data_IF_780379043374
#
_entry.id   IF_780379043374
#
_cell.length_a   1.000
_cell.length_b   1.000
_cell.length_c   1.000
_cell.angle_alpha   90.00
_cell.angle_beta   90.00
_cell.angle_gamma   90.00
#
_symmetry.space_group_name_H-M   'P 1'
#
loop_
_entity.id
_entity.type
_entity.pdbx_description
1 polymer ?
#
# COMPACT_ATOMS: atom_id res chain seq x y z
N UNK A 1 0.49 19.51 -26.69
CA UNK A 1 1.55 18.52 -27.35
C UNK A 1 1.74 17.83 -26.21
N UNK A 2 2.09 16.19 -26.13
CA UNK A 2 2.15 15.40 -25.18
C UNK A 2 3.46 15.21 -24.98
N UNK A 3 4.47 15.87 -23.96
CA UNK A 3 5.61 15.74 -24.16
C UNK A 3 5.81 14.14 -23.82
N UNK A 4 6.40 13.43 -24.52
CA UNK A 4 6.91 12.23 -24.34
C UNK A 4 7.96 12.28 -23.62
N UNK A 5 8.11 11.10 -21.94
CA UNK A 5 9.47 10.87 -21.18
C UNK A 5 10.50 10.66 -21.95
N UNK A 6 11.57 10.85 -21.47
CA UNK A 6 13.02 10.54 -22.09
C UNK A 6 12.63 8.90 -21.86
N UNK A 7 13.63 8.50 -23.24
CA UNK A 7 13.46 7.11 -23.15
C UNK A 7 13.89 6.17 -21.83
N UNK A 8 14.98 6.90 -21.01
CA UNK A 8 15.77 6.23 -20.22
C UNK A 8 14.88 6.71 -18.64
N UNK A 9 13.65 6.97 -18.35
CA UNK A 9 13.32 7.60 -17.31
C UNK A 9 13.27 5.60 -16.20
N UNK A 10 13.25 5.97 -15.33
CA UNK A 10 13.29 5.17 -14.10
C UNK A 10 12.14 4.55 -14.13
N UNK A 11 10.34 5.59 -14.55
CA UNK A 11 9.24 4.80 -14.26
C UNK A 11 8.70 5.46 -15.44
N UNK A 12 9.46 4.96 -16.91
CA UNK A 12 9.15 4.62 -17.87
C UNK A 12 7.77 3.69 -17.82
N UNK A 13 6.66 3.82 -18.32
CA UNK A 13 5.58 2.66 -18.59
C UNK A 13 4.71 2.56 -17.28
N UNK A 14 5.20 2.85 -16.12
CA UNK A 14 4.38 3.03 -14.76
C UNK A 14 2.94 4.10 -15.20
N UNK A 15 2.16 3.73 -14.57
CA UNK A 15 0.60 4.63 -14.40
C UNK A 15 0.00 4.93 -12.98
N UNK A 16 0.04 6.17 -12.68
CA UNK A 16 -0.14 6.68 -11.99
C UNK A 16 -1.91 7.29 -11.76
N UNK A 17 -3.03 6.91 -10.89
CA UNK A 17 -4.17 7.76 -11.14
C UNK A 17 -3.68 8.78 -9.67
N UNK A 18 -4.38 10.42 -10.25
CA UNK A 18 -3.75 11.24 -9.35
C UNK A 18 -5.67 11.58 -8.70
N UNK A 19 -5.77 11.71 -8.19
CA UNK A 19 -7.24 12.26 -7.59
C UNK A 19 -7.32 13.31 -6.49
N UNK A 20 -7.59 14.57 -7.07
CA UNK A 20 -7.59 15.50 -5.91
C UNK A 20 -8.33 16.59 -6.84
N UNK A 21 -9.87 17.12 -5.61
CA UNK A 21 -10.60 18.46 -6.03
C UNK A 21 -10.07 19.63 -6.61
N UNK A 22 -8.97 20.35 -5.76
CA UNK A 22 -8.02 21.00 -5.78
C UNK A 22 -7.27 21.08 -7.58
N UNK A 23 -8.08 22.21 -8.35
CA UNK A 23 -7.12 22.16 -9.81
C UNK A 23 -5.50 21.87 -9.83
N UNK A 24 -5.27 23.20 -8.55
CA UNK A 24 -3.81 23.88 -8.84
C UNK A 24 -2.80 22.76 -8.47
N UNK A 25 -3.74 21.88 -7.69
CA UNK A 25 -2.65 21.06 -6.61
C UNK A 25 -2.50 19.84 -7.42
N UNK A 26 -3.53 19.28 -8.36
CA UNK A 26 -3.82 18.22 -9.33
C UNK A 26 -3.09 18.26 -10.29
N UNK A 27 -3.01 19.78 -10.86
CA UNK A 27 -2.25 19.85 -12.02
C UNK A 27 -0.03 19.91 -12.08
N UNK A 28 -0.38 20.62 -10.81
CA UNK A 28 1.56 20.68 -10.48
C UNK A 28 1.54 19.45 -9.57
N UNK A 29 0.94 18.35 -9.50
CA UNK A 29 1.07 16.96 -9.24
C UNK A 29 1.45 16.34 -10.48
N UNK A 30 0.59 16.06 -11.14
CA UNK A 30 0.58 15.78 -12.70
C UNK A 30 1.85 16.03 -13.39
N UNK A 31 2.11 17.48 -13.94
CA UNK A 31 2.96 17.53 -14.24
C UNK A 31 4.62 17.04 -13.40
N UNK A 32 4.73 17.22 -12.42
CA UNK A 32 6.02 16.79 -11.74
C UNK A 32 5.91 15.38 -12.08
N UNK A 33 5.18 14.38 -11.75
CA UNK A 33 5.18 13.08 -12.21
C UNK A 33 5.02 12.74 -13.43
N UNK A 34 4.84 13.49 -14.39
CA UNK A 34 4.71 13.40 -15.96
C UNK A 34 6.07 13.69 -16.48
N UNK A 35 7.34 14.98 -15.37
CA UNK A 35 8.61 14.93 -15.93
C UNK A 35 9.54 13.80 -15.33
N UNK A 36 9.26 13.46 -14.29
CA UNK A 36 9.68 11.82 -13.94
C UNK A 36 9.72 10.90 -14.64
N UNK A 37 8.61 10.54 -15.78
CA UNK A 37 8.50 9.44 -16.81
C UNK A 37 7.17 8.42 -16.31
N UNK A 38 6.45 9.05 -15.54
CA UNK A 38 4.98 8.75 -15.16
C UNK A 38 4.00 8.81 -16.77
N UNK A 39 3.40 7.81 -17.21
CA UNK A 39 1.87 7.95 -17.55
C UNK A 39 1.10 8.52 -15.96
N UNK A 40 0.62 9.54 -16.29
CA UNK A 40 -0.70 9.93 -15.10
C UNK A 40 -1.81 10.68 -15.57
N UNK A 41 -2.76 9.81 -15.22
CA UNK A 41 -4.27 10.15 -15.33
C UNK A 41 -4.59 10.74 -14.11
N UNK A 42 -5.42 12.01 -14.51
CA UNK A 42 -6.35 12.84 -13.77
C UNK A 42 -7.48 12.82 -13.51
N UNK A 43 -8.01 12.86 -12.27
CA UNK A 43 -9.47 13.03 -12.07
C UNK A 43 -9.53 14.06 -10.43
N UNK A 44 -10.98 14.75 -11.11
CA UNK A 44 -11.39 15.75 -10.52
C UNK A 44 -12.45 15.66 -9.01
N UNK A 45 -12.63 14.44 -8.88
CA UNK A 45 -13.99 13.98 -7.89
C UNK A 45 -13.46 12.45 -7.37
N UNK A 46 -14.11 11.84 -6.78
CA UNK A 46 -14.00 10.15 -6.51
C UNK A 46 -14.50 9.48 -6.80
N UNK A 47 -15.88 10.10 -7.53
CA UNK A 47 -16.94 9.35 -8.44
C UNK A 47 -16.19 8.99 -9.54
N UNK A 48 -15.67 10.25 -10.40
CA UNK A 48 -14.67 9.95 -12.09
C UNK A 48 -13.48 9.04 -11.35
N UNK A 49 -12.42 9.29 -10.20
CA UNK A 49 -11.60 8.49 -10.10
C UNK A 49 -12.18 6.84 -9.61
N UNK A 50 -12.74 6.24 -9.14
CA UNK A 50 -13.78 5.02 -9.23
C UNK A 50 -13.56 4.55 -10.27
N UNK A 51 -14.24 4.99 -11.39
CA UNK A 51 -14.61 4.60 -12.53
C UNK A 51 -13.46 4.61 -13.46
N UNK A 52 -12.45 5.46 -13.44
CA UNK A 52 -10.69 5.16 -14.35
C UNK A 52 -10.36 4.09 -13.18
N UNK A 53 -10.27 3.73 -11.89
CA UNK A 53 -9.39 2.82 -10.99
C UNK A 53 -10.21 1.24 -11.12
N UNK A 54 -11.76 1.21 -11.81
CA UNK A 54 -12.00 0.03 -11.91
C UNK A 54 -12.18 -0.32 -13.43
N UNK A 55 -11.58 0.65 -14.38
CA UNK A 55 -11.44 0.25 -15.83
C UNK A 55 -10.13 0.62 -16.21
N UNK A 56 -9.00 1.06 -15.38
CA UNK A 56 -8.20 1.30 -15.67
C UNK A 56 -6.56 0.19 -15.18
N UNK A 57 -5.71 0.13 -15.57
CA UNK A 57 -4.27 -0.31 -15.05
C UNK A 57 -3.27 0.71 -14.31
N UNK A 58 -3.33 0.43 -13.55
CA UNK A 58 -2.62 1.93 -12.35
C UNK A 58 -1.37 0.89 -11.38
N UNK A 59 -0.33 1.53 -11.10
CA UNK A 59 0.40 1.31 -10.51
C UNK A 59 0.80 1.72 -9.16
N UNK A 60 -0.13 2.67 -9.07
CA UNK A 60 -0.65 3.13 -8.02
C UNK A 60 -1.34 4.19 -7.72
N UNK A 61 -2.01 4.76 -6.66
CA UNK A 61 -3.00 5.98 -6.25
C UNK A 61 -2.27 7.05 -5.48
N UNK A 62 -2.81 8.01 -6.05
CA UNK A 62 -2.28 9.39 -5.08
C UNK A 62 -3.62 9.75 -5.12
N UNK A 63 -4.58 9.90 -4.27
CA UNK A 63 -5.83 10.34 -3.34
C UNK A 63 -6.16 11.38 -2.45
N UNK A 64 -6.46 12.41 -2.56
CA UNK A 64 -7.03 13.26 -1.87
C UNK A 64 -8.29 12.95 -0.77
N UNK A 65 -7.95 13.03 0.42
CA UNK A 65 -9.14 12.50 1.38
C UNK A 65 -10.30 13.15 1.36
N UNK A 66 -10.00 14.08 0.99
CA UNK A 66 -11.42 15.14 1.33
C UNK A 66 -12.02 15.46 -0.01
N UNK A 67 -12.66 14.94 -1.09
CA UNK A 67 -12.92 15.17 -2.18
C UNK A 67 -14.50 15.11 -2.12
N UNK A 68 -15.42 16.49 -2.33
CA UNK A 68 -16.70 16.43 -2.23
C UNK A 68 -17.76 15.24 -3.19
N UNK A 69 -18.62 15.61 -2.83
CA UNK A 69 -19.54 13.75 -3.16
C UNK A 69 -18.88 12.19 -2.38
N UNK A 70 -18.13 12.17 -3.15
CA UNK A 70 -17.46 10.93 -2.97
C UNK A 70 -15.65 11.08 -2.22
N UNK A 71 -15.68 10.79 -0.83
CA UNK A 71 -14.05 11.14 -0.10
C UNK A 71 -13.30 10.05 -1.08
N UNK A 72 -12.07 10.14 -0.68
CA UNK A 72 -11.21 9.24 -1.24
C UNK A 72 -10.98 8.12 -0.24
N UNK A 73 -11.51 7.97 1.42
CA UNK A 73 -12.03 6.82 1.67
C UNK A 73 -12.86 6.04 1.47
N UNK A 74 -14.06 6.76 0.85
CA UNK A 74 -15.09 5.74 0.34
C UNK A 74 -14.66 5.20 -0.84
N UNK A 75 -14.12 6.20 -2.16
CA UNK A 75 -13.48 5.66 -3.08
C UNK A 75 -12.49 4.35 -3.13
N UNK A 76 -11.72 4.69 -1.90
CA UNK A 76 -10.69 3.24 -2.24
C UNK A 76 -11.13 2.08 -1.25
N UNK A 77 -12.27 2.50 -0.56
CA UNK A 77 -13.25 0.98 -0.03
C UNK A 77 -13.56 0.49 -0.96
N UNK A 78 -14.22 1.03 -1.67
CA UNK A 78 -15.16 1.04 -3.07
C UNK A 78 -14.41 -0.63 -3.95
N UNK A 79 -13.50 0.77 -4.42
CA UNK A 79 -11.84 0.04 -5.44
C UNK A 79 -11.25 -1.41 -4.82
N UNK A 80 -11.18 -1.47 -3.23
CA UNK A 80 -10.69 -2.98 -2.18
C UNK A 80 -11.93 -3.61 -2.52
N UNK A 81 -12.60 -3.16 -1.99
CA UNK A 81 -14.45 -4.19 -2.47
C UNK A 81 -14.62 -5.42 -3.76
N UNK A 82 -13.70 -4.57 -4.85
CA UNK A 82 -13.69 -5.01 -6.31
C UNK A 82 -12.29 -5.80 -6.57
N UNK A 83 -11.60 -6.16 -5.22
CA UNK A 83 -10.29 -6.92 -4.95
C UNK A 83 -8.80 -6.53 -5.95
N UNK A 84 -9.46 -4.87 -6.31
CA UNK A 84 -8.19 -4.07 -6.85
C UNK A 84 -7.48 -3.76 -5.51
N UNK A 85 -5.97 -4.31 -5.49
CA UNK A 85 -5.34 -4.44 -4.40
C UNK A 85 -3.57 -3.17 -5.27
N UNK A 86 -4.26 -2.18 -6.02
CA UNK A 86 -2.97 -1.30 -6.42
C UNK A 86 -3.04 -0.39 -5.43
N UNK A 87 -1.86 -0.35 -4.83
CA UNK A 87 -0.76 0.61 -3.79
C UNK A 87 -1.73 2.37 -4.00
N UNK A 88 -2.20 2.20 -2.74
CA UNK A 88 -2.60 3.55 -2.58
C UNK A 88 -1.84 4.81 -1.13
N UNK A 89 -1.58 6.03 -1.52
CA UNK A 89 -1.04 6.96 -0.73
C UNK A 89 -2.42 8.03 -1.04
N UNK A 90 -3.00 8.14 0.40
CA UNK A 90 -3.55 9.44 0.75
C UNK A 90 -3.07 11.09 0.99
N UNK A 91 -3.34 11.32 0.03
CA UNK A 91 -3.26 13.09 0.81
C UNK A 91 -4.26 13.49 1.56
N UNK A 92 -3.62 14.21 2.64
CA UNK A 92 -4.49 14.54 4.10
C UNK A 92 -4.18 16.11 4.45
N UNK A 93 -5.55 16.51 4.70
CA UNK A 93 -5.18 18.20 5.95
C UNK A 93 -4.40 17.60 7.30
N UNK A 94 -3.99 19.11 7.42
CA UNK A 94 -2.77 18.42 8.60
C UNK A 94 -3.41 17.88 9.86
N UNK A 95 -4.83 18.24 10.17
CA UNK A 95 -5.41 17.91 11.28
C UNK A 95 -6.61 16.43 11.26
N UNK A 96 -6.16 16.26 10.40
CA UNK A 96 -7.13 14.70 10.82
C UNK A 96 -6.59 13.64 10.90
N UNK A 97 -6.29 13.38 12.26
CA UNK A 97 -5.87 12.00 13.02
C UNK A 97 -6.99 10.92 12.91
N UNK A 98 -7.97 11.44 13.13
CA UNK A 98 -9.40 10.53 13.00
C UNK A 98 -9.51 10.15 11.30
N UNK A 99 -9.18 10.85 10.52
CA UNK A 99 -9.33 10.51 8.95
C UNK A 99 -7.96 9.80 8.50
N UNK A 100 -6.86 9.46 9.45
CA UNK A 100 -5.89 8.70 9.25
C UNK A 100 -6.24 7.51 9.63
N UNK A 101 -6.73 6.82 11.11
CA UNK A 101 -7.37 6.25 11.71
C UNK A 101 -8.69 5.27 10.22
N UNK A 102 -9.62 6.37 10.15
CA UNK A 102 -10.06 5.56 8.92
C UNK A 102 -9.73 5.31 7.60
N UNK A 103 -8.60 6.20 7.08
CA UNK A 103 -7.87 6.13 6.14
C UNK A 103 -7.22 4.64 6.13
N UNK A 104 -6.56 4.54 7.00
CA UNK A 104 -6.02 3.18 7.73
C UNK A 104 -7.13 2.10 7.45
N UNK A 105 -8.55 1.71 8.09
CA UNK A 105 -9.35 0.77 7.56
C UNK A 105 -10.33 0.93 6.10
N UNK A 106 -9.93 1.85 5.30
CA UNK A 106 -10.05 1.87 4.14
C UNK A 106 -9.49 1.11 2.76
N UNK A 107 -7.90 0.70 3.78
CA UNK A 107 -6.83 -0.32 2.92
C UNK A 107 -5.64 0.91 2.10
N UNK A 108 -5.48 2.02 2.65
CA UNK A 108 -3.92 2.79 2.24
C UNK A 108 -3.30 2.03 2.45
N UNK A 109 -2.05 2.27 1.84
CA UNK A 109 -0.37 2.22 2.11
C UNK A 109 0.40 3.10 2.66
N UNK A 110 -0.20 4.11 2.35
CA UNK A 110 0.35 5.32 3.16
C UNK A 110 0.08 6.47 3.39
N UNK A 111 0.47 7.71 4.08
CA UNK A 111 -0.14 9.01 3.99
C UNK A 111 0.57 10.43 3.88
N UNK A 112 0.41 11.14 3.66
CA UNK A 112 1.62 11.99 3.50
C UNK A 112 0.22 13.55 3.58
N UNK A 113 0.82 14.28 4.63
CA UNK A 113 0.07 15.60 5.00
C UNK A 113 0.10 16.73 4.86
N UNK A 114 -0.69 17.60 4.23
CA UNK A 114 -0.53 18.81 3.21
C UNK A 114 -0.22 19.76 4.28
N UNK A 115 0.96 20.86 4.38
CA UNK A 115 1.45 20.99 2.69
C UNK A 115 2.45 20.03 3.22
N UNK A 116 3.02 19.33 1.55
CA UNK A 116 4.46 18.39 1.52
C UNK A 116 5.23 19.11 0.61
N UNK A 117 6.10 18.73 0.34
CA UNK A 117 7.14 18.95 -0.92
C UNK A 117 6.74 17.64 -1.74
N UNK A 118 6.83 17.83 -3.10
CA UNK A 118 6.82 16.78 -3.95
C UNK A 118 7.71 15.91 -4.29
N UNK A 119 9.27 16.10 -3.81
CA UNK A 119 9.77 15.08 -3.91
C UNK A 119 9.80 13.79 -2.14
N UNK A 120 8.99 14.76 -1.31
CA UNK A 120 8.44 13.52 -0.26
C UNK A 120 7.47 12.63 -0.97
N UNK A 121 6.81 13.26 -1.74
CA UNK A 121 5.90 12.67 -2.35
C UNK A 121 6.22 11.44 -3.24
N UNK A 122 7.36 11.76 -3.93
CA UNK A 122 8.29 11.30 -4.83
C UNK A 122 8.75 9.98 -4.30
N UNK A 123 9.39 10.09 -3.27
CA UNK A 123 10.15 9.06 -2.46
C UNK A 123 8.98 7.92 -1.73
N UNK A 124 7.70 8.60 -1.44
CA UNK A 124 6.89 7.93 -1.15
C UNK A 124 6.29 6.68 -2.09
N UNK A 125 6.06 7.18 -2.78
CA UNK A 125 5.65 6.54 -4.59
C UNK A 125 6.48 5.74 -5.04
N UNK A 126 7.76 5.68 -5.39
CA UNK A 126 8.80 4.99 -5.25
C UNK A 126 8.86 3.93 -3.99
N UNK A 127 8.67 3.92 -3.22
CA UNK A 127 8.44 2.88 -2.00
C UNK A 127 7.49 1.98 -2.08
N UNK A 128 6.12 2.47 -2.93
CA UNK A 128 5.06 1.95 -3.04
C UNK A 128 5.14 1.27 -4.24
N UNK A 129 5.51 1.77 -5.15
CA UNK A 129 5.87 0.61 -6.43
C UNK A 129 6.95 -0.28 -6.33
N UNK A 130 8.43 -0.06 -5.63
CA UNK A 130 9.49 -1.32 -5.39
C UNK A 130 8.34 -2.46 -4.49
N UNK A 131 7.84 -2.51 -3.52
CA UNK A 131 6.86 -3.54 -2.96
C UNK A 131 6.16 -4.10 -4.29
N UNK A 132 5.30 -3.39 -5.15
CA UNK A 132 5.14 -4.44 -5.96
C UNK A 132 5.70 -4.85 -7.56
N UNK A 133 6.77 -4.67 -7.70
CA UNK A 133 7.29 -4.86 -8.52
C UNK A 133 8.90 -5.80 -8.26
N UNK A 134 9.42 -5.84 -7.00
CA UNK A 134 10.10 -7.08 -6.93
C UNK A 134 10.26 -7.96 -8.05
N UNK A 135 11.44 -7.76 -8.72
CA UNK A 135 12.13 -8.84 -9.78
C UNK A 135 12.72 -10.42 -8.64
N UNK A 136 12.64 -11.10 -9.59
CA UNK A 136 12.97 -12.41 -8.70
C UNK A 136 14.14 -12.42 -8.06
N UNK A 137 14.70 -12.46 -7.17
CA UNK A 137 16.43 -12.63 -6.97
C UNK A 137 16.26 -13.91 -7.18
N UNK A 138 16.85 -14.91 -7.81
CA UNK A 138 17.24 -16.30 -7.59
C UNK A 138 17.79 -16.57 -6.15
N UNK A 139 16.69 -17.12 -5.76
CA UNK A 139 17.34 -17.42 -4.44
C UNK A 139 16.27 -19.04 -3.86
N UNK A 140 17.20 -20.54 -3.55
CA UNK A 140 16.36 -21.32 -2.76
C UNK A 140 15.51 -20.81 -1.07
N UNK A 141 14.66 -20.78 -1.24
CA UNK A 141 13.60 -20.63 -0.29
C UNK A 141 12.50 -19.34 -0.76
N UNK A 142 11.84 -19.47 -1.90
CA UNK A 142 10.90 -18.98 -2.69
C UNK A 142 9.57 -18.87 -1.99
N UNK A 143 9.38 -20.36 -1.48
CA UNK A 143 7.90 -20.88 -1.07
C UNK A 143 8.14 -21.30 0.49
N UNK A 144 7.18 -20.54 1.48
CA UNK A 144 7.20 -20.56 2.87
C UNK A 144 5.88 -20.91 3.17
N UNK A 145 6.01 -22.37 4.12
CA UNK A 145 4.58 -22.79 4.24
C UNK A 145 4.77 -23.19 6.06
N UNK A 146 3.09 -22.80 6.47
CA UNK A 146 3.07 -22.79 7.80
C UNK A 146 1.77 -23.00 8.07
N UNK A 147 1.25 -24.29 8.61
CA UNK A 147 -0.08 -25.08 8.48
C UNK A 147 -0.26 -25.09 7.19
N UNK A 148 -1.91 -24.66 6.96
CA UNK A 148 -2.24 -24.38 5.73
C UNK A 148 -2.06 -23.25 4.92
N UNK A 149 -1.36 -22.18 5.11
CA UNK A 149 -0.56 -21.37 4.90
C UNK A 149 0.45 -21.56 3.31
N UNK A 150 0.40 -20.85 2.50
CA UNK A 150 1.61 -20.96 1.66
C UNK A 150 1.93 -19.44 0.70
N UNK A 151 2.81 -19.19 0.93
CA UNK A 151 3.44 -17.86 0.51
C UNK A 151 4.34 -18.13 -0.52
N UNK A 152 4.20 -18.08 -1.83
CA UNK A 152 5.13 -17.82 -2.76
C UNK A 152 5.80 -16.54 -2.85
N UNK A 153 6.64 -16.63 -2.83
CA UNK A 153 7.30 -15.05 -2.67
C UNK A 153 7.64 -14.70 -4.17
N UNK A 154 7.88 -15.80 -5.30
CA UNK A 154 8.49 -15.74 -6.77
C UNK A 154 7.43 -14.88 -7.19
N UNK A 155 5.75 -15.38 -6.58
CA UNK A 155 4.46 -15.13 -7.20
C UNK A 155 4.34 -14.04 -6.95
N UNK A 156 4.11 -13.40 -6.08
CA UNK A 156 3.74 -12.85 -5.07
C UNK A 156 2.15 -13.30 -4.27
N UNK A 157 2.03 -14.50 -4.41
CA UNK A 157 0.83 -14.80 -4.09
C UNK A 157 0.91 -15.53 -2.68
N UNK A 158 -0.63 -15.56 -1.83
CA UNK A 158 -0.70 -16.02 -0.64
C UNK A 158 -2.15 -17.33 -0.98
N UNK A 159 -1.64 -18.44 -0.86
CA UNK A 159 -2.84 -19.23 -0.14
C UNK A 159 -3.17 -20.01 1.05
N UNK A 160 -4.48 -19.77 1.24
CA UNK A 160 -4.55 -20.53 2.52
C UNK A 160 -5.91 -21.56 2.28
N UNK A 161 -5.80 -22.85 2.92
CA UNK A 161 -6.50 -24.02 2.66
C UNK A 161 -6.68 -24.13 1.14
N UNK A 162 -5.90 -23.85 0.05
CA UNK A 162 -6.12 -24.04 -1.30
C UNK A 162 -6.84 -22.78 -1.99
N UNK A 163 -6.76 -21.53 -1.08
CA UNK A 163 -7.51 -20.58 -1.78
C UNK A 163 -6.55 -19.41 -1.48
N UNK A 164 -6.73 -18.62 -2.86
CA UNK A 164 -5.93 -17.37 -2.64
C UNK A 164 -6.41 -16.60 -1.85
N UNK A 165 -5.80 -15.32 -1.44
CA UNK A 165 -5.75 -14.66 -0.46
C UNK A 165 -5.51 -13.12 -0.88
N UNK A 166 -5.91 -12.61 -1.34
CA UNK A 166 -5.58 -10.98 -2.37
C UNK A 166 -5.13 -9.75 -1.21
N UNK A 167 -3.77 -9.59 -1.44
CA UNK A 167 -3.07 -8.66 -0.06
C UNK A 167 -2.72 -7.55 -1.32
N UNK A 168 -2.37 -6.42 -0.12
CA UNK A 168 -1.96 -5.58 -1.05
C UNK A 168 -0.36 -5.78 -1.06
N UNK A 169 0.57 -4.81 -1.51
CA UNK A 169 2.17 -5.32 -2.05
C UNK A 169 2.75 -5.55 -0.29
N UNK A 170 1.82 -3.88 0.54
CA UNK A 170 2.80 -4.32 1.64
C UNK A 170 2.32 -4.46 2.76
N UNK A 171 0.71 -5.63 3.14
CA UNK A 171 0.31 -6.43 3.11
C UNK A 171 1.03 -8.04 3.18
N UNK A 172 1.33 -8.48 1.73
CA UNK A 172 2.40 -9.28 1.25
C UNK A 172 3.87 -8.87 2.14
N UNK A 173 4.39 -8.10 2.00
CA UNK A 173 5.88 -8.00 2.51
C UNK A 173 5.83 -8.16 4.31
N UNK A 174 4.63 -7.41 4.90
CA UNK A 174 4.44 -7.72 6.35
C UNK A 174 4.58 -9.03 6.63
N UNK A 175 4.08 -9.96 5.63
CA UNK A 175 3.21 -11.30 6.09
C UNK A 175 4.58 -12.18 5.68
N UNK A 176 5.78 -11.67 4.66
CA UNK A 176 6.64 -12.07 4.26
C UNK A 176 8.04 -12.07 5.28
N UNK A 177 7.84 -10.85 6.24
CA UNK A 177 8.87 -10.60 6.92
C UNK A 177 8.33 -11.55 8.45
N UNK A 178 6.85 -11.54 8.70
CA UNK A 178 6.63 -12.32 9.74
C UNK A 178 6.79 -13.94 9.18
N UNK A 179 6.90 -14.09 8.11
CA UNK A 179 6.88 -16.08 8.04
C UNK A 179 8.63 -16.11 7.66
N UNK A 180 9.51 -15.01 7.24
CA UNK A 180 11.07 -15.40 7.34
C UNK A 180 11.27 -16.02 8.26
N UNK A 181 10.65 -16.19 9.51
CA UNK A 181 11.33 -16.76 11.18
C UNK A 181 9.76 -17.07 11.80
N UNK A 182 9.63 -17.32 11.20
CA UNK A 182 8.09 -18.23 12.30
C UNK A 182 8.55 -18.18 13.74
N UNK A 183 7.46 -17.64 14.65
CA UNK A 183 7.38 -17.76 16.74
C UNK A 183 8.34 -16.73 16.57
N UNK A 184 9.08 -15.54 15.98
CA UNK A 184 10.08 -14.95 16.09
C UNK A 184 9.56 -13.56 16.67
N UNK A 185 8.81 -12.56 17.92
CA UNK A 185 8.68 -11.80 17.90
C UNK A 185 9.19 -10.42 17.27
N UNK A 186 8.57 -10.17 16.15
CA UNK A 186 9.28 -8.72 15.89
C UNK A 186 8.40 -7.66 16.58
N UNK A 187 9.42 -6.36 16.68
CA UNK A 187 8.67 -5.34 17.42
C UNK A 187 8.40 -4.48 16.51
N UNK A 188 7.36 -3.56 16.90
CA UNK A 188 6.47 -2.54 16.05
C UNK A 188 7.65 -1.72 15.08
N UNK A 189 8.55 -1.14 16.12
CA UNK A 189 9.60 -0.35 15.36
C UNK A 189 10.42 -1.26 14.32
N UNK A 190 10.80 -2.23 14.37
CA UNK A 190 11.54 -3.29 13.33
C UNK A 190 10.81 -3.66 12.35
N UNK A 191 9.53 -3.75 12.62
CA UNK A 191 8.48 -4.05 11.53
C UNK A 191 8.36 -2.56 10.29
N UNK A 192 8.32 -2.01 10.95
CA UNK A 192 8.12 -0.70 10.55
C UNK A 192 9.59 -0.18 9.41
N UNK A 193 10.77 -0.58 10.37
CA UNK A 193 11.91 -0.37 9.53
C UNK A 193 12.53 -1.13 7.89
N UNK A 194 11.68 -2.39 8.72
CA UNK A 194 12.37 -3.21 7.25
C UNK A 194 11.02 -2.74 6.46
N UNK A 195 10.15 -3.07 6.79
CA UNK A 195 9.24 -2.71 5.59
C UNK A 195 9.06 -1.15 4.70
N UNK A 196 9.32 -0.39 5.76
CA UNK A 196 9.96 1.30 5.42
C UNK A 196 10.85 1.67 5.28
N UNK A 197 11.78 2.45 4.22
CA UNK A 197 13.43 2.44 4.00
C UNK A 197 13.30 3.51 5.18
N UNK A 198 14.67 3.28 6.16
CA UNK A 198 14.81 4.12 7.30
C UNK A 198 15.39 5.73 7.32
N UNK A 199 15.43 5.96 5.31
CA UNK A 199 15.39 7.30 5.11
C UNK A 199 14.25 8.21 5.26
N UNK A 200 13.42 7.92 6.06
CA UNK A 200 11.99 8.39 6.57
C UNK A 200 11.58 8.81 7.59
N UNK A 201 12.04 10.05 8.25
CA UNK A 201 11.84 10.69 9.37
C UNK A 201 10.72 11.67 8.82
N UNK A 202 9.27 11.11 8.82
CA UNK A 202 8.01 11.22 8.75
C UNK A 202 7.07 10.50 9.73
N UNK A 203 6.59 11.90 10.52
CA UNK A 203 4.93 11.33 11.19
C UNK A 203 4.53 9.77 11.61
N UNK A 204 4.45 9.34 12.39
CA UNK A 204 3.65 8.48 13.06
C UNK A 204 3.53 7.25 12.27
N UNK A 205 4.12 6.59 11.53
CA UNK A 205 4.59 5.23 11.07
C UNK A 205 3.47 4.11 12.48
N UNK A 206 2.31 3.61 12.07
CA UNK A 206 1.95 2.45 12.68
C UNK A 206 1.17 1.54 11.93
N UNK A 207 2.09 0.15 12.29
CA UNK A 207 1.76 -1.20 11.82
C UNK A 207 0.54 -1.48 11.81
N UNK A 208 -0.24 -1.47 13.34
CA UNK A 208 -1.50 -1.86 13.81
C UNK A 208 -2.48 -2.13 12.78
N UNK A 209 -2.79 -0.54 12.20
CA UNK A 209 -3.89 -0.92 11.01
C UNK A 209 -3.18 -2.33 9.80
N UNK A 210 -2.50 -2.02 9.48
CA UNK A 210 -1.90 -2.96 8.49
C UNK A 210 -1.99 -4.61 9.08
N UNK A 211 -1.49 -4.89 10.06
CA UNK A 211 -1.53 -6.11 10.84
C UNK A 211 -3.45 -6.40 10.53
N UNK A 212 -4.41 -5.35 11.65
CA UNK A 212 -5.47 -5.93 11.39
C UNK A 212 -6.45 -5.83 10.34
N UNK A 213 -6.03 -5.60 8.94
CA UNK A 213 -6.25 -5.64 7.64
C UNK A 213 -5.96 -7.04 7.03
N UNK A 214 -4.16 -7.15 7.58
CA UNK A 214 -3.67 -9.10 7.26
C UNK A 214 -4.63 -9.88 7.59
N UNK A 215 -5.38 -9.51 9.49
CA UNK A 215 -5.84 -10.35 9.64
C UNK A 215 -7.28 -10.14 9.35
N UNK A 216 -7.97 -9.80 9.12
CA UNK A 216 -9.27 -9.79 8.43
C UNK A 216 -9.26 -10.54 6.72
N UNK A 217 -8.06 -10.43 6.01
CA UNK A 217 -8.05 -11.10 5.17
C UNK A 217 -7.28 -12.92 5.19
N UNK A 218 -6.56 -13.03 6.74
CA UNK A 218 -5.64 -13.93 6.27
C UNK A 218 -6.52 -14.93 7.90
N UNK A 219 -7.09 -14.85 8.77
CA UNK A 219 -7.66 -15.18 9.91
C UNK A 219 -9.43 -15.34 9.64
N UNK A 220 -9.73 -16.93 10.36
CA UNK A 220 -11.18 -16.94 10.46
C UNK A 220 -11.90 -15.92 11.54
N UNK A 221 -11.02 -15.75 12.37
CA UNK A 221 -11.84 -14.84 13.49
C UNK A 221 -10.71 -14.27 13.90
N UNK A 222 -10.32 -12.54 12.92
CA UNK A 222 -9.44 -11.47 13.35
C UNK A 222 -9.45 -10.56 15.33
N UNK A 223 -10.28 -11.29 15.69
CA UNK A 223 -10.21 -10.73 17.49
C UNK A 223 -9.61 -12.13 17.92
N UNK A 224 -9.54 -13.47 17.46
CA UNK A 224 -8.63 -14.33 18.23
C UNK A 224 -7.95 -15.08 16.70
N UNK A 225 -6.77 -14.60 16.48
CA UNK A 225 -6.00 -14.82 15.35
C UNK A 225 -5.17 -16.19 15.52
N UNK A 226 -5.25 -17.06 14.60
CA UNK A 226 -3.78 -17.92 14.58
C UNK A 226 -2.29 -17.83 14.21
N UNK A 227 -2.87 -17.24 12.97
CA UNK A 227 -1.43 -16.91 12.01
C UNK A 227 -0.41 -15.97 12.84
N UNK A 228 -1.40 -14.58 12.19
CA UNK A 228 -0.69 -13.43 13.25
C UNK A 228 -0.64 -13.40 14.42
N UNK A 229 0.22 -13.46 15.29
CA UNK A 229 -0.03 -13.34 16.86
C UNK A 229 0.19 -11.71 17.36
N UNK A 230 -0.05 -11.49 18.06
CA UNK A 230 0.09 -10.15 19.13
C UNK A 230 0.82 -10.71 20.62
N UNK A 231 2.38 -10.22 20.38
CA UNK A 231 3.30 -10.53 21.19
C UNK A 231 3.16 -8.74 22.11
N UNK A 232 2.62 -9.16 23.54
CA UNK A 232 2.20 -8.04 24.64
C UNK A 232 3.57 -7.18 24.84
N UNK A 233 3.29 -5.89 24.90
CA UNK A 233 4.53 -5.18 25.08
C UNK A 233 6.00 -5.59 23.90
N UNK A 234 5.93 -5.80 22.65
CA UNK A 234 6.75 -6.08 22.11
C UNK A 234 6.08 -5.83 20.68
N UNK A 235 5.30 -6.63 19.78
CA UNK A 235 4.64 -6.26 18.69
C UNK A 235 4.42 -7.35 18.12
N UNK A 236 4.82 -8.17 16.70
CA UNK A 236 4.06 -9.24 16.14
C UNK A 236 4.69 -10.52 15.97
N UNK A 237 4.14 -11.57 15.64
CA UNK A 237 4.79 -12.59 15.16
C UNK A 237 3.91 -13.68 14.55
N UNK A 238 4.46 -14.09 13.42
CA UNK A 238 3.73 -15.46 12.82
C UNK A 238 4.21 -16.70 13.73
N UNK A 239 2.97 -17.14 13.78
CA UNK A 239 2.82 -18.50 14.57
C UNK A 239 3.56 -19.54 13.86
N UNK A 240 4.19 -20.49 14.80
CA UNK A 240 5.18 -21.78 13.95
C UNK A 240 3.80 -23.02 13.59
N UNK A 241 2.66 -23.18 14.51
CA UNK A 241 2.24 -24.24 14.01
C UNK A 241 0.23 -23.48 14.52
N UNK A 242 -0.09 -22.94 13.58
CA UNK A 242 -1.40 -22.00 13.43
C UNK A 242 -2.41 -23.32 13.87
#
# INVERSE_FOLDING_TARGET
MAQQAPPNSKYAGKRLLIADDDTDMRLLLAEYFRRLGFQVEERESGMAALEAAVTGRFDCFILDVSMPGMSGLELLKRVRDRGIQTPALFLTAHDALDDKVAGFEAGADDYLAKPFNPRELEYRVEALLRRSGSAPVEQDGERIEVGDLVIDKRRHEVIRNGYRIDLTPLEFQILELLASEPGRAWSRNALLDRVWSTDYEGYQRNIDPHINRLRKKLEADPKNPRYVLTVRGVGYKLNEIP
#
